data_IF_639343419570
#
_entry.id   IF_639343419570
#
_cell.length_a   1.000
_cell.length_b   1.000
_cell.length_c   1.000
_cell.angle_alpha   90.00
_cell.angle_beta   90.00
_cell.angle_gamma   90.00
#
_symmetry.space_group_name_H-M   'P 1'
#
loop_
_entity.id
_entity.type
_entity.pdbx_description
1 polymer ?
#
# COMPACT_ATOMS: atom_id res chain seq x y z
N UNK A 1 3.62 -12.59 13.77
CA UNK A 1 3.36 -11.76 14.66
C UNK A 1 3.35 -10.56 14.24
N UNK A 2 3.18 -9.20 13.87
CA UNK A 2 3.47 -8.24 13.01
C UNK A 2 3.78 -7.25 14.73
N UNK A 3 4.80 -6.64 15.51
CA UNK A 3 4.43 -5.93 16.32
C UNK A 3 4.88 -4.57 15.74
N UNK A 4 4.08 -3.95 15.82
CA UNK A 4 4.64 -2.24 15.62
C UNK A 4 5.03 -1.56 16.44
N UNK A 5 6.14 -1.48 15.95
CA UNK A 5 7.37 -0.14 16.78
C UNK A 5 8.25 0.77 15.90
N UNK A 6 7.37 1.67 14.76
CA UNK A 6 8.31 2.20 14.04
C UNK A 6 7.59 3.77 14.77
N UNK A 7 8.84 4.69 14.98
CA UNK A 7 8.55 6.43 15.73
C UNK A 7 8.62 7.22 14.58
N UNK A 8 8.87 7.04 13.44
CA UNK A 8 9.34 8.12 12.26
C UNK A 8 9.18 7.70 11.45
N UNK A 9 7.70 7.72 10.67
CA UNK A 9 7.53 7.52 9.14
C UNK A 9 7.47 8.89 8.15
N UNK A 10 8.71 9.23 7.60
CA UNK A 10 8.67 10.25 6.41
C UNK A 10 8.54 9.86 5.54
N UNK A 11 8.32 10.64 4.32
CA UNK A 11 8.08 10.87 2.73
C UNK A 11 9.55 10.71 2.68
N UNK A 12 9.95 9.94 1.90
CA UNK A 12 11.32 10.22 0.82
C UNK A 12 11.21 10.14 -0.52
N UNK A 13 11.91 10.70 -1.47
CA UNK A 13 12.22 10.62 -3.07
C UNK A 13 13.98 10.28 -3.11
N UNK A 14 13.74 9.36 -3.83
CA UNK A 14 15.48 9.08 -4.16
C UNK A 14 15.18 8.69 -5.78
N UNK A 15 15.74 9.38 -6.86
CA UNK A 15 16.14 9.37 -8.18
C UNK A 15 17.32 8.59 -8.30
N UNK A 16 17.43 7.51 -9.46
CA UNK A 16 18.65 6.96 -9.53
C UNK A 16 18.43 5.90 -10.49
N UNK A 17 19.90 5.41 -10.49
CA UNK A 17 19.79 3.98 -12.06
C UNK A 17 19.36 2.64 -11.23
N UNK A 18 17.95 1.95 -11.53
CA UNK A 18 17.52 0.91 -11.12
C UNK A 18 18.86 -0.18 -11.10
N UNK A 19 19.41 -1.02 -10.80
CA UNK A 19 20.39 -1.43 -11.29
C UNK A 19 19.63 -3.63 -10.80
N UNK A 20 18.65 -3.66 -10.34
CA UNK A 20 17.85 -4.50 -10.71
C UNK A 20 17.23 -5.16 -9.03
N UNK A 21 16.29 -6.16 -8.76
CA UNK A 21 16.02 -6.74 -7.79
C UNK A 21 16.54 -7.61 -6.95
N UNK A 22 16.75 -7.31 -5.49
CA UNK A 22 17.27 -8.36 -4.87
C UNK A 22 16.19 -8.82 -3.84
N UNK A 23 16.80 -10.21 -3.42
CA UNK A 23 15.99 -10.96 -2.66
C UNK A 23 15.76 -10.94 -1.01
N UNK A 24 15.12 -11.20 -0.18
CA UNK A 24 15.17 -11.52 0.92
C UNK A 24 15.94 -13.00 1.31
N UNK A 25 16.57 -13.13 2.11
CA UNK A 25 17.09 -14.61 2.95
C UNK A 25 16.50 -15.74 2.78
N UNK A 26 14.61 -15.55 2.33
CA UNK A 26 14.24 -16.42 1.74
C UNK A 26 14.21 -17.18 0.44
N UNK A 27 15.30 -16.14 0.05
CA UNK A 27 15.35 -16.11 -1.84
C UNK A 27 13.75 -15.49 -2.61
N UNK A 28 13.11 -14.30 -1.69
CA UNK A 28 12.12 -13.82 -2.50
C UNK A 28 12.60 -12.58 -2.72
N UNK A 29 12.66 -11.99 -3.88
CA UNK A 29 12.50 -10.87 -4.72
C UNK A 29 11.42 -9.97 -4.29
N UNK A 30 12.39 -9.14 -3.08
CA UNK A 30 11.41 -8.26 -2.46
C UNK A 30 12.14 -6.57 -2.84
N UNK A 31 12.94 -6.27 -2.80
CA UNK A 31 13.85 -5.46 -2.86
C UNK A 31 14.15 -4.93 -4.40
N UNK A 32 13.73 -3.54 -4.36
CA UNK A 32 14.96 -2.93 -5.58
C UNK A 32 15.96 -2.07 -5.16
N UNK A 33 16.76 -2.37 -5.63
CA UNK A 33 18.33 -1.79 -6.08
C UNK A 33 18.77 -0.42 -6.90
N UNK A 34 18.79 0.34 -6.41
CA UNK A 34 19.01 1.73 -7.03
C UNK A 34 20.22 2.50 -6.83
N UNK A 35 20.77 2.56 -7.70
CA UNK A 35 22.23 3.94 -7.42
C UNK A 35 21.77 4.93 -7.56
N UNK A 36 22.52 5.53 -6.64
CA UNK A 36 22.51 6.98 -6.69
C UNK A 36 24.18 7.47 -6.92
N UNK A 37 24.57 8.77 -6.91
CA UNK A 37 26.02 9.59 -6.96
C UNK A 37 26.53 8.82 -5.62
N UNK A 38 26.02 8.50 -4.46
CA UNK A 38 26.34 9.28 -3.27
C UNK A 38 26.43 7.54 -2.75
N UNK A 39 25.53 6.70 -3.66
CA UNK A 39 26.01 5.13 -2.82
C UNK A 39 24.62 4.28 -3.52
N UNK A 40 24.50 3.23 -2.67
CA UNK A 40 22.95 2.15 -3.31
C UNK A 40 22.10 2.22 -2.25
N UNK A 41 21.07 2.08 -2.71
CA UNK A 41 19.38 1.73 -1.75
C UNK A 41 19.30 0.36 -1.98
N UNK A 42 18.46 0.16 -1.08
CA UNK A 42 17.65 -1.08 -1.22
C UNK A 42 16.35 -0.84 -0.50
N UNK A 43 15.11 -0.78 -1.66
CA UNK A 43 14.41 -0.52 -1.32
C UNK A 43 13.37 -1.35 -1.27
N UNK A 44 12.24 -1.78 -0.20
CA UNK A 44 11.34 -2.57 -0.46
C UNK A 44 10.10 -2.65 -0.82
N UNK A 45 9.91 -3.34 -2.30
CA UNK A 45 8.74 -3.38 -2.74
C UNK A 45 7.60 -4.19 -2.13
N UNK A 46 6.31 -3.57 -2.16
CA UNK A 46 5.22 -4.42 -2.09
C UNK A 46 4.74 -5.20 -2.69
N UNK A 47 3.99 -5.87 -1.74
CA UNK A 47 3.91 -7.86 -2.58
C UNK A 47 3.17 -7.82 -3.56
N UNK A 48 2.34 -6.23 -3.75
CA UNK A 48 0.91 -6.69 -5.22
C UNK A 48 1.44 -5.79 -6.10
N UNK A 49 2.67 -4.93 -6.12
CA UNK A 49 3.42 -4.18 -7.05
C UNK A 49 4.40 -4.82 -7.58
N UNK A 50 5.09 -6.02 -7.19
CA UNK A 50 6.51 -6.68 -7.50
C UNK A 50 6.20 -6.83 -8.98
N UNK A 51 5.32 -8.34 -9.09
CA UNK A 51 4.81 -8.42 -10.42
C UNK A 51 4.73 -7.33 -11.46
N UNK A 52 4.24 -6.04 -11.48
CA UNK A 52 4.12 -5.16 -12.12
C UNK A 52 5.11 -4.57 -12.72
N UNK A 53 5.97 -4.21 -11.37
CA UNK A 53 7.47 -3.42 -11.40
C UNK A 53 8.33 -4.47 -12.22
N UNK A 54 8.73 -6.17 -11.77
CA UNK A 54 9.44 -6.50 -12.42
C UNK A 54 9.03 -7.28 -14.39
N UNK A 55 7.98 -6.85 -14.73
CA UNK A 55 7.84 -6.49 -15.73
C UNK A 55 7.99 -5.22 -16.97
N UNK A 56 8.14 -4.12 -15.90
CA UNK A 56 8.55 -2.96 -16.65
C UNK A 56 9.71 -2.65 -16.45
N UNK A 57 10.25 -3.02 -15.10
CA UNK A 57 11.85 -2.22 -14.69
C UNK A 57 12.91 -3.12 -15.55
N UNK A 58 13.86 -2.79 -16.41
CA UNK A 58 14.72 -2.98 -16.55
C UNK A 58 16.16 -2.56 -16.15
N UNK A 59 17.22 -2.97 -15.81
CA UNK A 59 18.60 -2.70 -15.22
C UNK A 59 19.21 -1.11 -16.30
N UNK A 60 19.34 -0.30 -15.66
CA UNK A 60 20.06 0.79 -16.37
C UNK A 60 18.35 1.92 -16.67
N UNK A 61 17.50 1.31 -16.29
CA UNK A 61 16.47 2.56 -16.52
C UNK A 61 16.87 3.49 -15.32
N UNK A 62 16.68 4.96 -15.58
CA UNK A 62 16.82 5.75 -14.45
C UNK A 62 15.45 5.77 -14.10
N UNK A 63 14.77 5.91 -12.45
CA UNK A 63 14.17 5.66 -12.11
C UNK A 63 13.73 6.66 -10.81
N UNK A 64 12.48 7.09 -10.12
CA UNK A 64 12.32 8.29 -9.53
C UNK A 64 11.75 7.01 -8.66
N UNK A 65 11.60 7.16 -7.03
CA UNK A 65 11.40 6.14 -6.27
C UNK A 65 10.76 7.21 -4.57
N UNK A 66 9.21 7.00 -4.73
CA UNK A 66 8.87 7.63 -3.48
C UNK A 66 8.06 6.43 -2.89
N UNK A 67 8.13 6.75 -1.52
CA UNK A 67 7.86 6.04 -0.46
C UNK A 67 8.02 6.35 0.91
N UNK A 68 7.72 5.37 1.63
CA UNK A 68 8.19 5.68 3.26
C UNK A 68 8.98 5.01 4.00
N UNK A 69 10.01 5.81 4.53
CA UNK A 69 10.73 5.91 5.71
C UNK A 69 10.80 5.30 7.22
N UNK A 70 10.99 4.26 7.39
CA UNK A 70 10.66 3.92 8.71
C UNK A 70 11.64 3.75 9.30
N UNK A 71 11.57 4.04 10.59
CA UNK A 71 12.72 4.17 11.75
C UNK A 71 12.67 2.71 12.81
N UNK A 72 13.19 1.50 12.34
CA UNK A 72 13.02 0.51 13.68
C UNK A 72 13.55 0.92 14.57
N UNK A 73 12.44 0.62 16.16
CA UNK A 73 13.09 1.05 17.53
C UNK A 73 14.25 0.65 17.99
N UNK A 74 14.45 -1.13 17.52
CA UNK A 74 14.78 -1.57 18.00
C UNK A 74 16.45 -2.25 17.10
N UNK A 75 16.33 -2.06 16.07
CA UNK A 75 18.00 -2.08 15.43
C UNK A 75 18.07 -0.80 15.12
N UNK A 76 17.85 0.08 15.10
CA UNK A 76 17.79 1.62 14.76
C UNK A 76 18.05 1.89 13.24
N UNK A 77 17.80 0.71 12.73
CA UNK A 77 18.18 1.26 11.15
C UNK A 77 16.48 1.18 10.06
N UNK A 78 17.03 1.75 9.25
CA UNK A 78 16.26 2.61 8.41
C UNK A 78 15.96 1.79 7.09
N UNK A 79 13.73 1.40 7.14
CA UNK A 79 13.59 0.65 6.53
C UNK A 79 12.85 1.66 5.16
N UNK A 80 13.36 1.60 3.72
CA UNK A 80 12.63 2.29 2.90
C UNK A 80 11.77 1.49 2.00
N UNK A 81 10.44 1.96 2.02
CA UNK A 81 8.89 0.75 1.31
C UNK A 81 8.84 1.78 0.84
N UNK A 82 9.07 1.18 -0.99
CA UNK A 82 8.58 2.29 -2.14
C UNK A 82 7.25 2.04 -2.34
N UNK A 83 6.68 3.47 -2.47
CA UNK A 83 4.90 3.29 -3.00
C UNK A 83 4.68 3.53 -4.12
N UNK A 84 5.45 4.47 -4.58
CA UNK A 84 5.69 4.95 -6.47
C UNK A 84 7.05 4.74 -6.70
N UNK A 85 7.02 3.87 -8.33
CA UNK A 85 8.09 3.90 -9.01
C UNK A 85 8.03 4.74 -10.53
N UNK A 86 8.46 5.36 -10.94
CA UNK A 86 8.43 6.43 -12.29
C UNK A 86 9.80 5.46 -13.14
N UNK A 87 9.59 5.58 -14.09
CA UNK A 87 10.78 5.83 -14.91
C UNK A 87 10.96 6.94 -15.50
N UNK A 88 12.11 7.71 -15.75
CA UNK A 88 12.46 8.81 -15.98
C UNK A 88 13.19 8.69 -17.70
N UNK A 89 12.65 8.99 -18.64
CA UNK A 89 13.34 9.17 -19.77
C UNK A 89 14.14 10.43 -20.10
N UNK A 90 15.37 10.11 -20.45
CA UNK A 90 16.29 11.18 -21.02
C UNK A 90 15.94 10.68 -22.48
N UNK A 91 15.83 12.29 -23.33
CA UNK A 91 15.96 12.85 -24.01
C UNK A 91 14.62 12.53 -25.41
N UNK A 92 14.36 13.59 -26.17
CA UNK A 92 13.85 14.08 -26.82
C UNK A 92 12.98 13.17 -27.81
N UNK A 93 11.70 15.16 -28.57
CA UNK A 93 10.60 14.89 -29.36
C UNK A 93 10.21 13.31 -29.72
N UNK A 94 9.74 13.01 -29.53
CA UNK A 94 8.21 12.36 -30.70
C UNK A 94 7.13 11.62 -29.70
N UNK A 95 5.63 11.93 -30.05
CA UNK A 95 4.93 11.55 -30.19
C UNK A 95 4.39 10.11 -29.31
N UNK A 96 4.10 9.97 -28.18
CA UNK A 96 3.26 8.81 -28.09
C UNK A 96 1.94 9.52 -27.31
N UNK A 97 0.58 9.35 -28.05
CA UNK A 97 -0.51 9.53 -26.78
C UNK A 97 -0.39 9.63 -25.56
N UNK A 98 -0.65 10.53 -24.61
CA UNK A 98 -1.11 11.12 -23.39
C UNK A 98 -1.07 9.65 -22.59
N UNK A 99 -1.23 8.62 -22.34
CA UNK A 99 -1.56 7.69 -21.37
C UNK A 99 -0.93 8.30 -20.40
N UNK A 100 -2.32 9.11 -19.51
CA UNK A 100 -1.76 9.45 -18.10
C UNK A 100 -1.65 7.81 -17.77
N UNK A 101 -0.60 7.68 -17.61
CA UNK A 101 -0.27 6.56 -16.33
C UNK A 101 -1.21 7.14 -15.28
N UNK A 102 -2.38 6.40 -14.81
CA UNK A 102 -3.23 6.67 -14.05
C UNK A 102 -2.69 6.87 -12.59
N UNK A 103 -2.15 7.94 -12.01
CA UNK A 103 -1.62 7.80 -10.72
C UNK A 103 -2.51 6.72 -9.50
N UNK A 104 -2.27 5.22 -9.57
CA UNK A 104 -2.88 4.46 -9.13
C UNK A 104 -1.97 4.85 -7.94
N UNK A 105 -2.12 5.77 -6.79
CA UNK A 105 -2.19 5.67 -5.31
C UNK A 105 -2.52 4.14 -5.20
N UNK A 106 -1.46 2.73 -4.49
CA UNK A 106 -1.99 1.88 -4.17
C UNK A 106 -3.82 1.62 -3.28
N UNK A 107 -4.44 1.38 -3.88
CA UNK A 107 -6.01 1.63 -3.43
C UNK A 107 -6.26 0.49 -2.21
N UNK A 108 -6.55 1.91 -1.46
CA UNK A 108 -6.50 1.23 0.36
C UNK A 108 -7.40 0.18 0.48
N UNK A 109 -7.47 -0.69 1.54
CA UNK A 109 -7.89 -2.11 1.08
C UNK A 109 -8.72 -2.22 2.77
N UNK A 110 -10.41 -2.17 3.01
CA UNK A 110 -11.14 -2.68 3.96
C UNK A 110 -11.12 -4.21 3.86
N UNK A 111 -10.44 -5.00 4.62
CA UNK A 111 -10.51 -6.29 5.07
C UNK A 111 -11.82 -6.28 6.12
N UNK A 112 -12.93 -6.64 5.63
CA UNK A 112 -14.52 -6.94 6.16
C UNK A 112 -14.67 -8.87 6.68
N UNK A 113 -14.55 -8.87 8.34
CA UNK A 113 -15.19 -9.87 8.86
C UNK A 113 -16.67 -10.47 8.17
N UNK A 114 -16.31 -11.38 7.58
CA UNK A 114 -17.47 -11.98 7.12
C UNK A 114 -18.06 -13.70 7.75
N UNK A 115 -17.22 -14.01 9.22
CA UNK A 115 -17.61 -15.06 9.53
C UNK A 115 -19.16 -14.80 10.30
N UNK A 116 -19.33 -15.77 11.04
CA UNK A 116 -20.79 -16.25 11.41
C UNK A 116 -21.07 -15.07 12.18
N UNK A 117 -19.72 -14.87 13.86
CA UNK A 117 -20.08 -14.02 14.40
C UNK A 117 -20.03 -12.48 14.13
N UNK A 118 -19.82 -11.87 13.09
CA UNK A 118 -19.80 -10.68 12.44
C UNK A 118 -21.06 -10.67 11.99
N UNK A 119 -21.47 -11.48 10.74
CA UNK A 119 -22.51 -11.34 10.16
C UNK A 119 -23.75 -11.33 10.47
N UNK A 120 -24.02 -12.63 11.95
CA UNK A 120 -24.75 -12.15 12.82
C UNK A 120 -25.52 -10.49 13.59
N UNK A 121 -24.20 -10.40 13.88
CA UNK A 121 -24.52 -8.53 14.11
C UNK A 121 -23.97 -7.49 13.41
N UNK A 122 -24.79 -7.52 12.15
CA UNK A 122 -25.10 -6.52 11.46
C UNK A 122 -23.51 -6.88 10.25
N UNK A 123 -22.84 -7.30 10.06
CA UNK A 123 -21.49 -6.95 9.15
C UNK A 123 -22.10 -7.20 7.52
N UNK A 124 -23.22 -8.31 7.25
CA UNK A 124 -23.75 -8.02 6.04
C UNK A 124 -24.18 -6.50 5.56
N UNK A 125 -25.12 -6.07 6.39
CA UNK A 125 -25.40 -4.57 6.56
C UNK A 125 -24.33 -3.62 6.26
N UNK A 126 -23.38 -3.47 7.04
CA UNK A 126 -22.25 -2.85 7.54
C UNK A 126 -21.77 -3.09 5.98
N UNK A 127 -21.52 -3.70 5.16
CA UNK A 127 -20.52 -4.23 4.05
C UNK A 127 -21.33 -3.07 3.03
N UNK A 128 -22.74 -3.67 2.13
CA UNK A 128 -23.91 -3.06 1.94
C UNK A 128 -24.02 -1.10 2.06
N UNK A 129 -24.11 -0.73 3.25
CA UNK A 129 -24.16 0.90 3.64
C UNK A 129 -22.99 1.15 3.22
N UNK A 130 -21.74 0.81 3.65
CA UNK A 130 -20.46 0.90 3.26
C UNK A 130 -20.11 1.04 2.11
N UNK A 131 -20.60 -0.12 0.76
CA UNK A 131 -20.05 0.32 -0.27
C UNK A 131 -20.80 1.41 -1.01
N UNK A 132 -22.18 1.79 -0.39
CA UNK A 132 -23.23 2.89 -1.11
C UNK A 132 -22.37 4.32 -0.22
N UNK A 133 -22.06 4.12 1.08
CA UNK A 133 -21.41 5.36 1.03
C UNK A 133 -20.32 5.55 0.36
N UNK A 134 -19.33 4.54 0.18
CA UNK A 134 -17.84 4.86 -0.93
C UNK A 134 -18.23 5.39 -2.14
N UNK A 135 -19.83 4.96 -2.81
CA UNK A 135 -19.76 5.61 -3.80
C UNK A 135 -20.34 7.08 -4.02
N UNK A 136 -21.18 7.50 -2.71
CA UNK A 136 -21.74 8.53 -2.88
C UNK A 136 -20.82 9.36 -2.67
N UNK A 137 -19.62 9.04 -2.09
CA UNK A 137 -18.24 10.14 -1.67
C UNK A 137 -17.59 9.88 -2.77
N UNK A 138 -17.83 9.46 -4.14
CA UNK A 138 -16.75 8.98 -5.25
C UNK A 138 -15.18 8.49 -4.66
N UNK A 139 -15.35 7.35 -3.59
CA UNK A 139 -14.46 6.88 -3.24
C UNK A 139 -13.87 5.43 -3.38
N UNK A 140 -15.27 4.96 -4.27
CA UNK A 140 -14.99 3.78 -5.11
C UNK A 140 -13.96 2.79 -6.24
N UNK A 141 -13.14 3.86 -6.83
CA UNK A 141 -11.65 4.29 -6.85
C UNK A 141 -9.99 3.97 -6.48
N UNK A 142 -10.81 4.61 -4.96
CA UNK A 142 -9.48 4.38 -3.94
C UNK A 142 -9.62 3.59 -3.20
N UNK A 143 -10.98 2.68 -3.24
CA UNK A 143 -10.63 1.38 -1.66
C UNK A 143 -10.90 0.52 -2.55
N UNK A 144 -10.58 -0.59 -2.22
CA UNK A 144 -11.19 -1.77 -2.51
C UNK A 144 -11.40 -2.77 -1.19
N UNK A 145 -12.98 -3.10 -1.06
CA UNK A 145 -13.55 -4.20 0.01
C UNK A 145 -13.37 -5.46 -0.28
N UNK A 146 -12.73 -6.40 1.02
CA UNK A 146 -12.23 -7.81 0.55
C UNK A 146 -12.59 -8.66 2.06
N UNK A 147 -12.76 -9.61 1.77
CA UNK A 147 -13.69 -10.64 3.16
C UNK A 147 -12.23 -11.22 3.61
N UNK A 148 -12.15 -11.21 4.79
CA UNK A 148 -11.48 -11.30 5.74
C UNK A 148 -11.50 -12.84 6.88
N UNK A 149 -10.52 -13.45 7.06
CA UNK A 149 -10.96 -14.55 8.12
C UNK A 149 -11.69 -13.98 9.64
N UNK A 150 -11.67 -14.67 10.73
CA UNK A 150 -11.94 -13.95 11.61
C UNK A 150 -10.88 -12.79 12.66
N UNK A 151 -11.63 -12.13 12.96
CA UNK A 151 -10.64 -10.74 13.83
C UNK A 151 -10.77 -11.00 15.43
N UNK A 152 -11.44 -12.36 15.88
CA UNK A 152 -11.75 -12.92 16.61
C UNK A 152 -11.87 -11.72 17.96
N UNK A 153 -12.69 -10.56 17.41
CA UNK A 153 -13.52 -9.93 18.33
C UNK A 153 -14.54 -9.69 17.81
N UNK A 154 -15.79 -10.94 17.94
CA UNK A 154 -17.21 -11.39 17.63
C UNK A 154 -18.10 -9.96 18.67
N UNK A 155 -17.39 -10.07 20.02
CA UNK A 155 -17.75 -9.22 21.08
C UNK A 155 -18.75 -7.65 20.77
N UNK A 156 -17.43 -7.42 20.03
CA UNK A 156 -17.56 -5.97 19.35
C UNK A 156 -17.81 -5.51 18.06
N UNK A 157 -18.41 -6.74 17.14
CA UNK A 157 -18.97 -6.70 15.62
C UNK A 157 -19.83 -5.48 15.31
N UNK A 158 -19.88 -5.30 14.38
CA UNK A 158 -18.79 -5.43 12.89
C UNK A 158 -17.52 -5.08 13.08
N UNK A 159 -16.89 -5.86 12.31
CA UNK A 159 -15.30 -5.81 12.41
C UNK A 159 -14.53 -5.70 11.27
N UNK A 160 -13.73 -4.72 11.00
CA UNK A 160 -13.05 -4.50 9.55
C UNK A 160 -11.23 -4.26 9.61
N UNK A 161 -10.42 -3.96 9.20
CA UNK A 161 -9.37 -3.56 8.94
C UNK A 161 -8.98 -2.85 7.78
N UNK A 162 -8.46 -1.43 8.04
CA UNK A 162 -8.02 -0.48 7.11
C UNK A 162 -6.66 -0.84 6.57
N UNK A 163 -6.54 -1.16 5.48
CA UNK A 163 -4.87 -0.97 4.80
C UNK A 163 -4.86 0.45 3.94
N UNK A 164 -3.32 1.01 4.03
CA UNK A 164 -2.38 0.73 4.70
C UNK A 164 -2.41 0.88 6.76
N UNK A 165 -1.85 0.32 7.28
CA UNK A 165 -1.49 0.24 8.45
C UNK A 165 -2.51 -0.65 9.51
N UNK A 166 -2.94 -1.25 8.76
CA UNK A 166 -3.65 -2.64 9.80
C UNK A 166 -4.33 -1.89 11.05
N UNK A 167 -5.26 -0.72 10.71
CA UNK A 167 -6.22 -0.17 11.97
C UNK A 167 -7.48 -1.08 11.86
N UNK A 168 -7.67 -1.71 13.14
CA UNK A 168 -9.13 -2.40 13.48
C UNK A 168 -10.02 -1.56 14.13
N UNK A 169 -10.95 -1.38 13.23
CA UNK A 169 -12.28 -1.03 13.37
C UNK A 169 -13.63 -1.48 13.98
N UNK A 170 -14.20 -1.48 14.97
CA UNK A 170 -14.97 -2.10 15.35
C UNK A 170 -16.84 -1.50 15.63
N UNK A 171 -17.57 -1.81 15.34
CA UNK A 171 -18.60 -1.34 15.27
C UNK A 171 -19.04 0.17 15.26
N UNK A 172 -18.22 0.23 14.14
CA UNK A 172 -18.30 1.83 13.43
C UNK A 172 -19.41 2.25 12.33
N UNK A 173 -19.50 3.61 11.86
CA UNK A 173 -20.62 3.40 11.48
C UNK A 173 -19.88 3.60 10.02
N UNK A 174 -20.80 3.83 8.49
CA UNK A 174 -20.17 3.57 7.36
C UNK A 174 -19.88 4.81 7.13
N UNK A 175 -19.84 6.33 7.77
CA UNK A 175 -19.71 7.70 7.09
C UNK A 175 -18.47 7.95 7.92
N UNK A 176 -18.34 7.57 9.54
CA UNK A 176 -16.72 7.34 10.19
C UNK A 176 -15.70 6.99 9.62
N UNK A 177 -16.16 5.60 8.97
CA UNK A 177 -14.96 4.89 8.02
C UNK A 177 -14.85 5.80 6.84
N UNK A 178 -15.50 6.33 6.42
CA UNK A 178 -15.61 7.04 5.02
C UNK A 178 -14.74 7.93 4.73
N UNK A 179 -15.11 9.14 6.39
CA UNK A 179 -14.19 10.00 6.69
C UNK A 179 -12.51 9.59 6.90
N UNK A 180 -12.40 8.59 7.62
CA UNK A 180 -10.99 7.56 7.84
C UNK A 180 -10.47 7.49 6.26
N UNK A 181 -11.25 7.43 5.58
CA UNK A 181 -10.47 7.04 4.10
C UNK A 181 -9.95 8.01 3.40
N UNK A 182 -11.00 9.09 3.35
CA UNK A 182 -10.45 10.49 2.81
C UNK A 182 -9.29 11.83 3.02
N UNK A 183 -8.63 10.77 4.45
CA UNK A 183 -7.39 11.74 5.16
C UNK A 183 -6.72 10.58 4.90
N UNK A 184 -6.27 9.32 4.23
CA UNK A 184 -5.31 8.46 3.92
C UNK A 184 -4.56 8.81 2.84
#
# INVERSE_FOLDING_TARGET
MDNFNYKLVSEFRIEGQFLGFASDEFGKLKYLRVAIETGEFHIKVPKESRAFFMRILRPSDQILVIGTKKLDKHTGQFKLKAEQVNKLTLDSQEMIPQQQVLHTRPKAKILMCQKSGCIKRGGKRLCQELEATLCDRGLQDRVKIERTGCLKRCSQAPNLVLMPGKTRLSGMHPEAIATLIENL
#
